data_IF_806201162877
#
_entry.id   IF_806201162877
#
_cell.length_a   1.000
_cell.length_b   1.000
_cell.length_c   1.000
_cell.angle_alpha   90.00
_cell.angle_beta   90.00
_cell.angle_gamma   90.00
#
_symmetry.space_group_name_H-M   'P 1'
#
loop_
_entity.id
_entity.type
_entity.pdbx_description
1 polymer ?
#
# COMPACT_ATOMS: atom_id res chain seq x y z
N UNK A 1 40.47 12.73 24.80
CA UNK A 1 39.60 12.63 26.01
C UNK A 1 37.89 13.04 25.26
N UNK A 2 37.46 12.31 24.97
CA UNK A 2 36.19 12.07 23.81
C UNK A 2 35.09 11.32 25.05
N UNK A 3 34.55 12.18 26.09
CA UNK A 3 33.30 11.38 27.17
C UNK A 3 32.42 10.70 26.10
N UNK A 4 32.09 9.39 25.64
CA UNK A 4 31.04 8.61 25.18
C UNK A 4 30.20 9.00 25.98
N UNK A 5 29.04 10.01 25.53
CA UNK A 5 27.60 10.31 26.65
C UNK A 5 26.55 8.90 26.14
N UNK A 6 27.16 7.80 26.83
CA UNK A 6 26.33 6.25 26.81
C UNK A 6 25.77 6.07 28.29
N UNK A 7 25.38 7.35 28.96
CA UNK A 7 24.83 6.89 30.35
C UNK A 7 23.16 7.56 30.66
N UNK A 8 22.69 8.72 29.81
CA UNK A 8 21.64 8.59 29.64
C UNK A 8 20.50 7.97 29.24
N UNK A 9 20.93 7.47 28.46
CA UNK A 9 19.66 6.73 27.51
C UNK A 9 19.31 5.24 28.59
N UNK A 10 19.86 4.50 29.34
CA UNK A 10 19.69 3.59 29.84
C UNK A 10 18.85 4.17 31.26
N UNK A 11 19.12 4.87 31.73
CA UNK A 11 19.08 5.61 32.71
C UNK A 11 17.27 5.82 32.56
N UNK A 12 17.21 6.63 31.38
CA UNK A 12 15.86 7.20 31.24
C UNK A 12 14.47 5.78 30.52
N UNK A 13 15.17 4.94 30.16
CA UNK A 13 14.54 3.47 29.89
C UNK A 13 14.35 2.55 31.08
N UNK A 14 15.00 2.54 31.82
CA UNK A 14 14.66 2.43 33.39
C UNK A 14 13.54 2.76 34.37
N UNK A 15 13.21 4.32 34.16
CA UNK A 15 12.17 4.91 34.90
C UNK A 15 11.00 5.34 34.16
N UNK A 16 11.07 5.01 32.51
CA UNK A 16 10.05 4.50 31.76
C UNK A 16 9.22 2.85 32.46
N UNK A 17 10.10 2.01 32.38
CA UNK A 17 9.50 0.61 32.70
C UNK A 17 8.96 0.69 33.88
N UNK A 18 9.79 1.47 34.45
CA UNK A 18 9.28 1.31 35.98
C UNK A 18 8.18 1.84 36.27
N UNK A 19 7.75 3.22 35.40
CA UNK A 19 6.54 3.85 35.73
C UNK A 19 5.16 2.96 34.52
N UNK A 20 5.56 2.51 33.74
CA UNK A 20 4.75 1.20 32.79
C UNK A 20 3.70 0.21 34.09
N UNK A 21 4.99 -0.27 34.45
CA UNK A 21 5.20 -1.43 35.87
C UNK A 21 4.41 -1.32 36.65
N UNK A 22 4.18 0.02 36.98
CA UNK A 22 3.36 0.98 38.73
C UNK A 22 2.32 0.76 38.45
N UNK A 23 1.68 1.44 36.61
CA UNK A 23 0.64 1.41 36.09
C UNK A 23 -0.40 -0.28 36.12
N UNK A 24 0.76 -0.61 35.45
CA UNK A 24 0.08 -1.95 35.34
C UNK A 24 -0.47 -3.18 36.81
N UNK A 25 0.62 -2.37 37.61
CA UNK A 25 0.12 -3.22 39.13
C UNK A 25 -0.77 -2.94 39.52
N UNK A 26 -1.40 -1.26 38.94
CA UNK A 26 -2.63 -0.81 39.98
C UNK A 26 -3.74 -1.35 39.07
N UNK A 27 -3.67 -2.07 37.98
CA UNK A 27 -5.02 -2.92 37.34
C UNK A 27 -4.95 -3.86 37.17
N UNK A 28 -3.74 -4.98 38.09
CA UNK A 28 -4.00 -6.11 39.46
C UNK A 28 -5.07 -6.16 40.30
N UNK A 29 -5.98 -7.18 40.05
CA UNK A 29 -6.73 -7.39 41.46
C UNK A 29 -6.34 -7.39 42.12
N UNK A 30 -6.77 -6.60 42.98
CA UNK A 30 -5.93 -6.44 44.33
C UNK A 30 -7.35 -7.22 45.58
N UNK A 31 -7.35 -7.83 46.63
CA UNK A 31 -8.19 -8.39 47.13
C UNK A 31 -9.20 -7.37 47.74
N UNK A 32 -10.51 -7.41 46.96
CA UNK A 32 -11.35 -6.18 47.50
C UNK A 32 -11.84 -4.86 46.64
N UNK A 33 -10.94 -4.49 45.93
CA UNK A 33 -10.99 -2.95 45.26
C UNK A 33 -10.80 -3.50 43.98
N UNK A 34 -11.95 -2.52 42.98
CA UNK A 34 -12.08 -2.84 41.39
C UNK A 34 -11.13 -1.69 40.87
N UNK A 35 -10.07 -1.84 40.27
CA UNK A 35 -8.96 -1.49 39.86
C UNK A 35 -9.59 0.00 39.45
N UNK A 36 -9.40 1.08 39.21
CA UNK A 36 -10.03 2.12 38.27
C UNK A 36 -9.24 2.87 36.60
N UNK A 37 -9.98 1.97 36.32
CA UNK A 37 -9.41 1.43 34.71
C UNK A 37 -9.56 2.99 33.96
N UNK A 38 -10.44 3.82 34.29
CA UNK A 38 -10.38 5.10 33.38
C UNK A 38 -9.13 5.94 33.74
N UNK A 39 -8.58 5.82 35.25
CA UNK A 39 -7.34 6.19 35.47
C UNK A 39 -6.28 5.44 34.94
N UNK A 40 -6.38 4.67 34.89
CA UNK A 40 -5.07 3.96 34.43
C UNK A 40 -5.21 4.06 32.83
N UNK A 41 -6.25 4.00 31.99
CA UNK A 41 -6.38 4.63 30.88
C UNK A 41 -5.28 6.07 30.21
N UNK A 42 -5.98 6.95 31.54
CA UNK A 42 -4.82 8.34 31.01
C UNK A 42 -4.03 8.44 31.79
N UNK A 43 -3.40 7.81 32.63
CA UNK A 43 -1.47 7.53 32.91
C UNK A 43 -1.05 7.13 32.24
N UNK A 44 -1.91 5.82 30.87
CA UNK A 44 -0.86 5.29 30.01
C UNK A 44 -0.75 6.26 28.84
N UNK A 45 -2.03 7.05 28.57
CA UNK A 45 -1.89 7.84 27.31
C UNK A 45 -0.95 9.33 27.73
N UNK A 46 -1.22 9.62 29.16
CA UNK A 46 0.02 10.32 29.57
C UNK A 46 1.57 10.04 28.93
N UNK A 47 1.81 8.86 29.75
CA UNK A 47 3.06 8.58 29.70
C UNK A 47 3.79 8.05 28.14
N UNK A 48 2.32 7.84 27.30
CA UNK A 48 2.62 7.33 25.72
C UNK A 48 2.90 8.49 25.10
N UNK A 49 2.71 9.81 25.56
CA UNK A 49 2.66 11.29 25.24
C UNK A 49 4.19 11.91 25.61
N UNK A 50 4.61 11.24 26.87
CA UNK A 50 5.74 11.52 26.83
C UNK A 50 7.28 10.79 25.96
N UNK A 51 6.49 9.58 25.97
CA UNK A 51 7.37 8.62 24.86
C UNK A 51 7.66 9.11 23.33
N UNK A 52 6.30 9.59 23.02
CA UNK A 52 6.49 10.46 21.91
C UNK A 52 7.71 11.85 21.82
N UNK A 53 7.56 12.48 22.65
CA UNK A 53 8.18 13.45 22.70
C UNK A 53 9.77 13.22 22.77
N UNK A 54 10.13 12.23 23.31
CA UNK A 54 11.65 11.87 23.70
C UNK A 54 11.76 10.76 22.15
N UNK A 55 10.88 10.69 21.46
CA UNK A 55 11.34 9.95 20.15
C UNK A 55 11.21 8.49 20.37
N UNK A 56 10.57 8.18 21.63
CA UNK A 56 10.63 6.60 22.34
C UNK A 56 9.43 6.02 21.64
N UNK A 57 9.07 5.64 20.17
CA UNK A 57 8.10 4.80 19.28
C UNK A 57 7.88 3.97 19.94
N UNK A 58 8.45 2.77 19.85
CA UNK A 58 8.33 1.11 20.26
C UNK A 58 7.42 1.38 21.99
N UNK A 59 7.98 2.01 22.49
CA UNK A 59 7.21 2.55 24.23
C UNK A 59 6.49 3.28 24.03
N UNK A 60 6.03 3.87 23.00
CA UNK A 60 4.70 4.41 22.96
C UNK A 60 3.64 3.68 22.39
N UNK A 61 3.61 2.97 21.69
CA UNK A 61 3.15 2.04 21.02
C UNK A 61 2.28 0.39 22.17
N UNK A 62 3.61 0.56 23.13
CA UNK A 62 3.24 -0.45 24.35
C UNK A 62 2.09 0.90 24.94
N UNK A 63 2.18 1.62 25.16
CA UNK A 63 1.50 2.47 26.18
C UNK A 63 0.32 3.13 25.35
N UNK A 64 0.17 2.95 24.11
CA UNK A 64 -1.20 3.20 23.96
C UNK A 64 -1.83 1.80 23.36
N UNK A 65 -1.57 0.83 23.64
CA UNK A 65 -1.80 -0.71 23.54
C UNK A 65 -2.59 -0.74 25.30
N UNK A 66 -1.60 -0.61 25.53
CA UNK A 66 -2.06 -0.56 27.32
C UNK A 66 -3.22 0.29 27.92
N UNK A 67 -3.70 2.19 26.96
CA UNK A 67 -4.60 2.24 27.14
C UNK A 67 -5.80 1.78 26.33
N UNK A 68 -5.76 1.39 25.36
CA UNK A 68 -6.43 0.74 24.47
C UNK A 68 -7.22 -0.58 25.25
N UNK A 69 -6.60 -1.71 25.78
CA UNK A 69 -7.30 -2.56 26.39
C UNK A 69 -7.89 -1.98 27.92
N UNK A 70 -7.92 -1.12 28.43
CA UNK A 70 -8.32 -0.22 29.31
C UNK A 70 -9.91 0.27 28.94
N UNK A 71 -10.11 0.74 27.30
CA UNK A 71 -10.99 1.21 26.65
C UNK A 71 -12.22 -0.04 26.75
N UNK A 72 -11.05 -1.15 26.57
CA UNK A 72 -11.89 -2.51 26.04
C UNK A 72 -12.73 -2.84 27.51
N UNK A 73 -12.02 -2.94 28.66
CA UNK A 73 -12.56 -3.30 29.86
C UNK A 73 -13.56 -2.39 30.34
N UNK A 74 -14.04 -1.23 29.64
CA UNK A 74 -14.61 -0.31 30.15
C UNK A 74 -15.66 -0.52 28.76
N UNK A 75 -16.02 -1.13 27.84
CA UNK A 75 -16.81 -1.44 26.61
C UNK A 75 -16.75 -0.11 25.35
N UNK A 76 -16.02 0.64 25.75
CA UNK A 76 -15.98 1.80 24.97
C UNK A 76 -15.14 1.89 23.56
N UNK A 77 -15.75 0.77 22.50
CA UNK A 77 -15.24 0.07 21.45
C UNK A 77 -14.51 1.25 20.49
N UNK A 78 -15.16 2.83 20.42
CA UNK A 78 -15.01 3.53 19.36
C UNK A 78 -13.32 4.15 19.79
N UNK A 79 -13.28 4.61 21.24
CA UNK A 79 -11.90 4.75 21.98
C UNK A 79 -10.84 3.38 22.23
N UNK A 80 -11.41 2.09 21.97
CA UNK A 80 -10.53 1.05 21.78
C UNK A 80 -10.10 1.43 20.50
N UNK A 81 -10.61 1.52 19.53
CA UNK A 81 -10.50 1.42 18.12
C UNK A 81 -9.13 2.45 17.79
N UNK A 82 -9.76 3.70 18.19
CA UNK A 82 -8.75 4.66 18.00
C UNK A 82 -7.20 4.74 18.35
N UNK A 83 -7.40 4.26 19.67
CA UNK A 83 -6.18 4.30 19.75
C UNK A 83 -5.62 2.50 20.08
N UNK A 84 -5.80 1.47 19.22
CA UNK A 84 -5.70 0.83 18.36
C UNK A 84 -4.72 1.08 17.21
N UNK A 85 -5.71 1.73 16.61
CA UNK A 85 -4.72 2.27 15.15
C UNK A 85 -3.39 3.48 15.69
N UNK A 86 -3.69 4.09 16.53
CA UNK A 86 -2.52 4.87 17.16
C UNK A 86 -1.84 4.01 17.36
N UNK A 87 -1.61 3.22 18.32
CA UNK A 87 -0.85 2.07 18.71
C UNK A 87 0.31 1.62 17.68
N UNK A 88 -0.88 1.00 16.50
CA UNK A 88 -0.17 0.42 15.57
C UNK A 88 0.73 1.39 14.73
N UNK A 89 0.20 2.76 14.47
CA UNK A 89 1.25 3.77 13.54
C UNK A 89 2.43 4.06 14.36
N UNK A 90 2.26 4.21 15.68
CA UNK A 90 3.53 4.08 16.16
C UNK A 90 4.62 3.06 16.14
N UNK A 91 4.38 1.78 15.99
CA UNK A 91 5.10 0.79 15.85
C UNK A 91 5.63 0.79 14.38
N UNK A 92 4.74 1.02 13.25
CA UNK A 92 5.29 1.38 12.31
C UNK A 92 6.13 2.45 11.96
N UNK A 93 6.37 3.80 12.36
CA UNK A 93 6.80 4.52 12.63
C UNK A 93 8.13 4.35 13.56
N UNK A 94 8.31 3.34 14.23
CA UNK A 94 9.92 2.68 14.77
C UNK A 94 10.08 1.93 14.21
N UNK A 95 9.73 0.89 13.40
CA UNK A 95 10.34 0.24 12.01
C UNK A 95 10.90 1.17 10.68
N UNK A 96 10.31 2.32 10.74
CA UNK A 96 10.39 3.39 9.71
C UNK A 96 12.07 4.13 10.08
N UNK A 97 12.02 4.34 11.02
CA UNK A 97 13.15 4.86 12.19
C UNK A 97 14.17 3.61 12.16
N UNK A 98 13.82 2.75 12.70
CA UNK A 98 14.97 1.66 12.59
C UNK A 98 15.47 0.98 11.42
N UNK A 99 14.75 1.32 10.25
CA UNK A 99 15.40 1.06 8.72
C UNK A 99 15.99 2.08 8.17
N UNK A 100 15.30 3.14 8.35
CA UNK A 100 16.29 4.32 8.32
C UNK A 100 17.83 4.45 9.05
N UNK A 101 18.30 4.19 10.33
CA UNK A 101 19.31 3.83 10.66
C UNK A 101 20.42 2.40 9.84
N UNK A 102 19.51 2.08 9.13
CA UNK A 102 20.09 0.56 8.77
C UNK A 102 20.16 -0.71 10.13
N UNK A 103 19.15 -0.53 11.31
CA UNK A 103 18.82 -1.38 11.92
C UNK A 103 17.59 -1.74 12.47
N UNK A 104 16.77 -2.79 10.80
CA UNK A 104 15.65 -3.29 11.07
C UNK A 104 15.91 -4.92 12.10
N UNK A 105 14.49 -4.64 12.66
CA UNK A 105 14.00 -5.64 14.19
C UNK A 105 14.53 -7.13 13.22
N UNK A 106 15.14 -7.81 13.36
CA UNK A 106 15.34 -8.94 13.67
C UNK A 106 14.23 -9.90 13.24
N UNK A 107 13.71 -9.83 12.84
CA UNK A 107 12.02 -10.76 12.03
C UNK A 107 10.72 -9.36 12.58
N UNK A 108 11.14 -8.85 12.17
CA UNK A 108 10.09 -7.17 11.92
C UNK A 108 8.90 -7.30 13.12
N UNK A 109 9.42 -7.94 14.32
CA UNK A 109 8.90 -7.80 15.33
C UNK A 109 7.26 -6.50 15.16
N UNK A 110 7.96 -5.41 15.32
CA UNK A 110 7.15 -4.31 15.85
C UNK A 110 6.13 -4.53 14.54
N UNK A 111 6.33 -4.53 13.40
CA UNK A 111 5.02 -4.71 12.11
C UNK A 111 4.36 -6.01 12.27
N UNK A 112 5.24 -7.47 12.55
CA UNK A 112 4.03 -8.42 12.50
C UNK A 112 3.05 -8.91 14.08
N UNK A 113 4.01 -8.51 15.13
CA UNK A 113 3.51 -8.83 16.29
C UNK A 113 2.33 -8.08 16.76
N UNK A 114 2.89 -6.28 16.45
CA UNK A 114 2.29 -5.16 17.17
C UNK A 114 1.46 -4.55 16.15
N UNK A 115 2.05 -4.45 15.24
CA UNK A 115 0.84 -3.40 14.01
C UNK A 115 -0.23 -4.17 13.09
N UNK A 116 0.59 -5.50 13.10
CA UNK A 116 -0.77 -6.38 12.37
C UNK A 116 -1.99 -6.96 13.09
N UNK A 117 -1.49 -7.14 14.81
CA UNK A 117 -2.03 -7.53 15.49
C UNK A 117 -2.93 -6.55 16.33
N UNK A 118 -2.67 -4.90 16.39
CA UNK A 118 -3.14 -3.61 16.67
C UNK A 118 -4.79 -3.87 15.23
N UNK A 119 -3.99 -3.79 14.04
CA UNK A 119 -4.79 -3.49 12.78
C UNK A 119 -5.98 -4.55 12.78
N UNK A 120 -5.60 -5.63 12.78
CA UNK A 120 -6.33 -6.79 13.54
C UNK A 120 -7.47 -6.96 14.25
N UNK A 121 -7.16 -6.66 15.16
CA UNK A 121 -8.34 -6.29 16.26
C UNK A 121 -9.19 -4.95 16.29
N UNK A 122 -8.37 -3.94 15.89
CA UNK A 122 -9.12 -2.62 15.51
C UNK A 122 -10.10 -3.32 14.39
N UNK A 123 -10.05 -4.18 13.28
CA UNK A 123 -10.84 -4.61 12.14
C UNK A 123 -12.01 -5.46 12.66
N UNK A 124 -11.50 -6.32 13.78
CA UNK A 124 -12.22 -7.59 14.25
C UNK A 124 -13.42 -6.44 14.94
N UNK A 125 -12.98 -5.34 15.86
CA UNK A 125 -14.07 -4.60 16.44
C UNK A 125 -15.14 -3.43 16.01
N UNK A 126 -14.15 -2.77 14.56
CA UNK A 126 -14.79 -2.22 13.92
C UNK A 126 -16.82 -2.80 13.21
N UNK A 127 -16.17 -4.17 12.76
CA UNK A 127 -17.62 -4.75 12.39
C UNK A 127 -19.01 -4.18 12.49
N UNK A 128 -19.22 -3.45 13.22
CA UNK A 128 -20.59 -2.75 13.84
C UNK A 128 -20.64 -1.18 13.87
N UNK A 129 -20.20 -0.75 13.10
CA UNK A 129 -20.13 0.62 12.99
C UNK A 129 -20.24 1.36 11.58
N UNK A 130 -20.79 2.31 11.58
CA UNK A 130 -20.96 3.07 10.13
C UNK A 130 -19.69 3.48 9.73
N UNK A 131 -19.03 3.01 8.54
CA UNK A 131 -18.16 3.30 7.77
C UNK A 131 -16.66 2.36 7.87
N UNK A 132 -16.93 1.68 8.38
CA UNK A 132 -16.51 0.34 9.02
C UNK A 132 -15.36 -0.34 7.61
N UNK A 133 -16.07 -0.22 6.61
CA UNK A 133 -15.37 -0.89 5.31
C UNK A 133 -14.12 0.18 4.85
N UNK A 134 -14.33 1.57 4.96
CA UNK A 134 -13.51 2.23 4.55
C UNK A 134 -12.51 2.64 5.58
N UNK A 135 -12.43 2.43 7.03
CA UNK A 135 -11.47 2.49 7.64
C UNK A 135 -10.67 1.19 7.63
N UNK A 136 -11.35 0.17 7.91
CA UNK A 136 -10.69 -1.06 7.79
C UNK A 136 -9.86 -1.56 6.36
N UNK A 137 -10.27 -1.04 5.16
CA UNK A 137 -9.70 -0.93 3.96
C UNK A 137 -8.38 0.15 3.92
N UNK A 138 -8.35 1.09 4.58
CA UNK A 138 -7.41 1.92 4.98
C UNK A 138 -6.07 1.69 5.56
N UNK A 139 -6.44 1.02 7.17
CA UNK A 139 -5.68 0.27 7.54
C UNK A 139 -5.00 -0.90 7.14
N UNK A 140 -5.81 -1.64 5.77
CA UNK A 140 -5.13 -2.74 5.55
C UNK A 140 -4.31 -1.46 4.13
N UNK A 141 -4.28 -1.29 3.74
CA UNK A 141 -3.51 -0.34 2.95
C UNK A 141 -2.13 0.36 3.51
N UNK A 142 -2.41 0.51 5.14
CA UNK A 142 -1.30 1.59 5.18
C UNK A 142 -0.66 0.53 6.14
N UNK A 143 -1.40 -0.62 6.61
CA UNK A 143 -0.04 -2.20 6.61
C UNK A 143 1.04 -2.36 5.40
N UNK A 144 0.24 -2.32 4.18
CA UNK A 144 0.62 -3.72 3.32
C UNK A 144 1.62 -2.54 2.45
N UNK A 145 1.40 -0.95 2.93
CA UNK A 145 2.49 -0.03 2.30
C UNK A 145 3.85 -0.29 3.42
N UNK A 146 3.83 -0.44 4.60
CA UNK A 146 4.74 -1.14 6.02
C UNK A 146 5.19 -1.97 5.39
N UNK A 147 5.06 -3.29 4.98
CA UNK A 147 5.19 -4.51 4.76
C UNK A 147 6.32 -4.81 3.41
N UNK A 148 5.75 -3.76 2.70
CA UNK A 148 6.31 -3.61 1.22
C UNK A 148 5.61 -4.50 -0.04
N UNK A 149 6.30 -4.62 -1.20
CA UNK A 149 5.92 -5.82 -2.02
C UNK A 149 6.09 -6.98 -1.96
N UNK A 150 6.70 -7.71 -0.84
CA UNK A 150 6.50 -8.95 -0.37
C UNK A 150 4.44 -9.60 -0.43
N UNK A 151 4.81 -10.99 -0.37
CA UNK A 151 3.85 -11.78 -0.28
C UNK A 151 2.33 -11.12 0.62
N UNK A 152 3.22 -10.74 1.62
CA UNK A 152 2.61 -10.24 2.59
C UNK A 152 1.79 -8.96 2.53
N UNK A 153 2.19 -8.24 1.88
CA UNK A 153 1.89 -7.33 1.62
C UNK A 153 0.68 -7.25 0.67
N UNK A 154 1.43 -8.02 -0.35
CA UNK A 154 0.00 -7.87 -1.55
C UNK A 154 -1.34 -9.21 -0.84
N UNK A 155 -1.34 -9.88 -0.16
CA UNK A 155 -2.35 -10.40 0.72
C UNK A 155 -3.23 -9.09 1.63
N UNK A 156 -2.60 -8.43 1.53
CA UNK A 156 -2.91 -7.47 2.50
C UNK A 156 -3.96 -6.35 1.47
N UNK A 157 -3.42 -6.09 0.74
CA UNK A 157 -3.97 -4.93 -0.43
C UNK A 157 -5.21 -6.02 -1.28
N UNK A 158 -4.98 -7.51 -1.46
CA UNK A 158 -6.56 -8.13 -1.44
C UNK A 158 -7.34 -7.91 -0.35
N UNK A 159 -7.13 -8.48 0.90
CA UNK A 159 -8.18 -8.00 1.95
C UNK A 159 -8.45 -6.64 1.52
N UNK A 160 -7.99 -5.93 1.30
CA UNK A 160 -8.20 -4.21 1.36
C UNK A 160 -9.56 -3.82 0.17
N UNK A 161 -8.93 -4.98 -0.88
CA UNK A 161 -9.97 -4.27 -1.77
C UNK A 161 -11.48 -5.20 -1.67
N UNK A 162 -11.26 -6.45 -1.47
CA UNK A 162 -12.17 -7.22 -0.88
C UNK A 162 -12.94 -6.57 0.23
N UNK A 163 -13.07 -5.97 0.92
CA UNK A 163 -13.36 -5.05 1.80
C UNK A 163 -14.20 -3.60 1.15
N UNK A 164 -13.42 -2.89 0.60
CA UNK A 164 -13.20 -1.56 -0.16
C UNK A 164 -12.87 -1.12 -1.36
N UNK A 165 -12.70 -1.26 -2.07
CA UNK A 165 -12.19 -1.25 -3.74
C UNK A 165 -12.10 0.28 -4.00
N UNK A 166 -10.59 0.48 -3.33
CA UNK A 166 -10.13 2.02 -3.93
C UNK A 166 -8.86 1.73 -4.62
N UNK A 167 -9.19 3.33 -5.35
CA UNK A 167 -7.89 3.22 -6.93
C UNK A 167 -6.64 3.33 -6.46
N UNK A 168 -6.33 3.73 -4.87
CA UNK A 168 -5.14 3.45 -4.21
C UNK A 168 -4.86 1.91 -3.70
N UNK A 169 -5.60 1.26 -3.13
CA UNK A 169 -5.20 -0.23 -2.86
C UNK A 169 -5.34 -1.07 -4.31
N UNK A 170 -5.74 -0.87 -5.20
CA UNK A 170 -5.31 -1.64 -6.25
C UNK A 170 -4.41 -0.95 -7.24
N UNK A 171 -3.81 0.75 -7.34
CA UNK A 171 -2.77 0.84 -8.16
C UNK A 171 -1.86 0.58 -7.22
N UNK A 172 -1.66 0.73 -5.62
CA UNK A 172 -0.78 -0.21 -5.18
C UNK A 172 -0.54 -1.49 -5.34
N UNK A 173 -1.56 -2.30 -5.61
CA UNK A 173 -1.41 -3.76 -5.87
C UNK A 173 -0.43 -4.07 -7.07
N UNK A 174 -1.01 -2.88 -7.81
CA UNK A 174 -0.34 -3.26 -9.67
C UNK A 174 0.93 -3.33 -9.49
N UNK A 175 1.69 -1.98 -8.53
CA UNK A 175 2.73 -1.47 -8.42
C UNK A 175 3.70 -2.65 -7.57
N UNK A 176 2.69 -3.47 -6.78
CA UNK A 176 3.63 -4.61 -6.36
C UNK A 176 3.80 -5.68 -6.91
N UNK A 177 3.16 -5.71 -7.78
CA UNK A 177 3.46 -7.08 -8.81
C UNK A 177 4.15 -6.42 -10.10
N UNK A 178 4.17 -5.36 -10.21
CA UNK A 178 5.06 -5.25 -11.71
C UNK A 178 6.65 -4.89 -10.87
N UNK A 179 6.63 -4.31 -9.33
CA UNK A 179 7.61 -4.43 -8.84
C UNK A 179 8.30 -5.67 -8.22
N UNK A 180 7.73 -6.52 -7.92
CA UNK A 180 7.73 -7.74 -7.76
C UNK A 180 9.54 -8.40 -8.28
N UNK A 181 10.46 -8.25 -7.15
CA UNK A 181 11.74 -8.68 -7.65
C UNK A 181 11.62 -10.39 -7.56
N UNK A 182 11.52 -10.66 -8.26
CA UNK A 182 11.95 -12.40 -8.14
C UNK A 182 13.30 -12.84 -8.28
N UNK A 183 13.01 -13.18 -6.48
CA UNK A 183 14.22 -13.58 -5.82
C UNK A 183 15.46 -14.97 -6.16
N UNK A 184 15.36 -15.16 -7.95
CA UNK A 184 16.08 -16.51 -8.46
C UNK A 184 15.99 -16.04 -9.54
N UNK A 185 17.18 -15.86 -10.64
CA UNK A 185 17.18 -15.80 -11.49
C UNK A 185 17.61 -14.55 -12.15
N UNK A 186 18.59 -13.58 -12.51
CA UNK A 186 18.83 -12.59 -13.56
C UNK A 186 18.07 -12.09 -14.44
N UNK A 187 16.55 -12.13 -14.42
CA UNK A 187 15.62 -11.15 -14.67
C UNK A 187 14.47 -10.77 -13.94
N UNK A 188 14.63 -9.25 -14.34
CA UNK A 188 13.25 -8.90 -13.33
C UNK A 188 11.76 -8.82 -14.10
N UNK A 189 11.28 -10.66 -13.84
CA UNK A 189 10.17 -10.58 -14.13
C UNK A 189 9.09 -10.24 -13.08
N UNK A 190 8.62 -9.28 -13.28
CA UNK A 190 7.57 -9.00 -12.35
C UNK A 190 6.36 -9.75 -12.91
N UNK A 191 5.38 -9.97 -12.17
CA UNK A 191 4.19 -10.86 -12.31
C UNK A 191 3.14 -9.93 -13.54
N UNK A 192 3.70 -9.74 -14.38
CA UNK A 192 2.84 -8.72 -15.32
C UNK A 192 1.85 -9.12 -15.51
N UNK A 193 1.51 -10.72 -15.70
CA UNK A 193 0.55 -11.48 -16.01
C UNK A 193 -1.03 -10.92 -15.31
N UNK A 194 -0.53 -11.15 -13.43
CA UNK A 194 -1.22 -11.16 -12.33
C UNK A 194 -1.92 -9.40 -12.19
N UNK A 195 -0.41 -8.39 -12.29
CA UNK A 195 -0.84 -7.09 -12.63
C UNK A 195 -2.03 -6.70 -13.68
N UNK A 196 -2.15 -7.13 -15.39
CA UNK A 196 -2.83 -6.96 -15.84
C UNK A 196 -4.27 -7.53 -15.29
N UNK A 197 -4.23 -8.73 -15.16
CA UNK A 197 -5.99 -9.23 -14.49
C UNK A 197 -6.26 -7.92 -13.92
N UNK A 198 -5.87 -7.96 -12.48
CA UNK A 198 -6.15 -7.13 -11.48
C UNK A 198 -6.50 -5.72 -12.30
N UNK A 199 -5.49 -5.16 -12.83
CA UNK A 199 -5.86 -3.86 -13.79
C UNK A 199 -7.29 -4.16 -14.70
N UNK A 200 -7.25 -5.28 -15.46
CA UNK A 200 -8.30 -5.74 -16.25
C UNK A 200 -10.04 -5.32 -15.34
N UNK A 201 -9.80 -6.24 -14.31
CA UNK A 201 -10.88 -6.54 -13.39
C UNK A 201 -11.39 -5.01 -12.77
N UNK A 202 -10.58 -4.28 -12.77
CA UNK A 202 -10.80 -2.49 -12.00
C UNK A 202 -11.70 -1.53 -12.77
N UNK A 203 -10.48 -1.72 -14.35
CA UNK A 203 -11.39 -1.08 -15.05
C UNK A 203 -12.85 -1.42 -15.46
N UNK A 204 -12.99 -2.41 -15.39
CA UNK A 204 -14.46 -2.99 -15.94
C UNK A 204 -15.16 -2.43 -14.60
N UNK A 205 -14.84 -2.81 -12.85
CA UNK A 205 -15.43 -1.93 -11.52
C UNK A 205 -15.34 -0.74 -11.79
N UNK A 206 -14.71 0.42 -12.47
CA UNK A 206 -15.10 1.65 -13.04
C UNK A 206 -15.55 1.83 -13.55
N UNK A 207 -15.75 0.99 -14.79
CA UNK A 207 -17.08 1.87 -15.62
C UNK A 207 -18.25 1.38 -15.07
N UNK A 208 -18.51 0.23 -14.65
CA UNK A 208 -19.72 0.02 -14.08
C UNK A 208 -20.18 1.14 -12.84
N UNK A 209 -19.19 1.91 -12.32
CA UNK A 209 -19.69 3.04 -11.45
C UNK A 209 -19.80 3.93 -12.44
N UNK A 210 -19.36 4.63 -13.32
CA UNK A 210 -19.27 5.32 -14.11
C UNK A 210 -21.11 5.42 -15.06
N UNK A 211 -20.94 4.29 -15.43
CA UNK A 211 -22.51 3.80 -15.78
C UNK A 211 -23.90 3.81 -15.11
N UNK A 212 -23.49 3.62 -13.75
CA UNK A 212 -23.97 3.45 -12.30
C UNK A 212 -24.52 5.12 -12.42
N UNK A 213 -23.66 6.07 -12.55
CA UNK A 213 -23.85 7.53 -12.45
C UNK A 213 -23.18 8.31 -11.79
N UNK A 214 -21.58 7.28 -11.37
CA UNK A 214 -20.90 8.01 -10.13
C UNK A 214 -20.21 9.36 -10.50
N UNK A 215 -20.26 9.96 -9.82
CA UNK A 215 -19.28 11.55 -10.32
C UNK A 215 -18.46 11.31 -9.91
N UNK A 216 -16.93 11.27 -10.53
CA UNK A 216 -15.78 11.50 -10.19
C UNK A 216 -14.88 11.89 -10.72
N UNK A 217 -13.47 12.02 -10.62
CA UNK A 217 -12.47 11.89 -11.80
C UNK A 217 -11.73 10.32 -12.07
N UNK A 218 -13.05 9.48 -12.64
CA UNK A 218 -12.59 8.17 -13.10
C UNK A 218 -11.80 8.47 -14.45
N UNK A 219 -11.77 9.22 -15.04
CA UNK A 219 -11.32 9.22 -16.87
C UNK A 219 -9.48 9.61 -15.86
N UNK A 220 -9.04 10.03 -15.05
CA UNK A 220 -7.61 10.25 -14.85
C UNK A 220 -7.74 8.74 -14.48
N UNK A 221 -8.10 8.15 -13.49
CA UNK A 221 -7.90 6.52 -13.77
C UNK A 221 -7.50 5.76 -14.75
N UNK A 222 -8.81 5.70 -15.00
CA UNK A 222 -9.06 4.63 -16.34
C UNK A 222 -7.58 5.07 -17.85
N UNK A 223 -7.53 6.39 -18.10
CA UNK A 223 -6.53 7.27 -18.60
C UNK A 223 -5.03 6.27 -18.23
N UNK A 224 -4.75 6.15 -16.92
CA UNK A 224 -3.30 5.50 -16.23
C UNK A 224 -3.83 3.91 -16.58
N UNK A 225 -4.64 3.70 -16.21
CA UNK A 225 -5.03 1.95 -16.14
C UNK A 225 -4.84 1.64 -17.54
N UNK A 226 -5.02 2.57 -18.99
CA UNK A 226 -5.13 1.69 -20.53
C UNK A 226 -3.76 1.84 -20.75
N UNK A 227 -3.25 3.01 -20.72
CA UNK A 227 -1.37 3.42 -20.70
C UNK A 227 -0.65 1.91 -20.31
N UNK A 228 -1.03 1.65 -18.67
CA UNK A 228 -0.24 0.63 -18.12
C UNK A 228 -0.61 -0.75 -18.73
N UNK A 229 -2.10 -0.70 -19.25
CA UNK A 229 -2.59 -2.02 -19.84
C UNK A 229 -2.03 -2.46 -21.52
N UNK A 230 -2.04 -1.23 -21.82
CA UNK A 230 -0.82 -1.03 -23.45
C UNK A 230 0.21 -1.47 -22.97
N UNK A 231 0.88 -0.97 -22.14
CA UNK A 231 2.65 -1.21 -22.02
C UNK A 231 2.87 -2.86 -21.67
N UNK A 232 1.61 -3.50 -20.44
CA UNK A 232 2.23 -4.91 -19.83
C UNK A 232 1.89 -5.71 -20.84
N UNK A 233 0.71 -5.65 -21.72
CA UNK A 233 0.21 -6.15 -23.47
C UNK A 233 1.62 -6.36 -24.42
N UNK A 234 1.98 -5.36 -24.59
CA UNK A 234 3.30 -4.74 -25.48
C UNK A 234 4.26 -6.15 -24.97
N UNK A 235 4.86 -6.03 -23.90
CA UNK A 235 5.78 -6.63 -22.69
C UNK A 235 5.28 -7.77 -23.32
N UNK A 236 4.15 -8.15 -22.97
CA UNK A 236 3.84 -9.96 -22.62
C UNK A 236 3.56 -10.47 -24.15
N UNK A 237 3.34 -10.24 -24.95
CA UNK A 237 2.96 -10.69 -25.95
C UNK A 237 2.31 -11.62 -25.89
N UNK A 238 0.84 -11.60 -25.34
CA UNK A 238 0.00 -12.82 -24.75
C UNK A 238 -0.39 -13.36 -26.00
N UNK A 239 -0.48 -14.51 -26.48
CA UNK A 239 -1.18 -15.58 -27.31
C UNK A 239 -2.83 -15.04 -27.25
N UNK A 240 -3.39 -15.30 -28.56
CA UNK A 240 -4.80 -14.64 -29.24
C UNK A 240 -5.65 -15.69 -28.29
N UNK A 241 -5.60 -16.96 -27.66
CA UNK A 241 -6.27 -17.60 -26.82
C UNK A 241 -5.83 -17.50 -25.38
N UNK A 242 -5.54 -17.00 -24.92
CA UNK A 242 -4.69 -16.02 -23.40
C UNK A 242 -5.58 -14.79 -23.53
N UNK A 243 -5.99 -14.07 -24.53
CA UNK A 243 -5.99 -12.92 -24.60
C UNK A 243 -7.97 -12.76 -24.60
N UNK A 244 -8.05 -12.57 -22.97
CA UNK A 244 -9.96 -11.58 -22.52
C UNK A 244 -10.35 -10.71 -23.82
N UNK A 245 -11.79 -10.90 -24.40
CA UNK A 245 -12.24 -9.65 -25.15
C UNK A 245 -11.72 -8.62 -25.20
N UNK A 246 -11.96 -8.58 -23.99
CA UNK A 246 -11.85 -6.83 -23.62
C UNK A 246 -10.17 -5.85 -23.63
N UNK A 247 -9.27 -7.38 -23.26
CA UNK A 247 -7.89 -6.78 -24.02
C UNK A 247 -7.68 -6.68 -25.10
N UNK A 248 -7.88 -7.86 -25.49
CA UNK A 248 -7.96 -7.62 -27.08
C UNK A 248 -8.58 -6.16 -27.84
N UNK A 249 -9.70 -6.08 -27.63
CA UNK A 249 -9.87 -4.58 -28.02
C UNK A 249 -9.46 -3.30 -28.36
N UNK A 250 -8.69 -3.08 -26.32
CA UNK A 250 -7.68 -2.17 -26.12
C UNK A 250 -6.39 -2.50 -27.28
N UNK A 251 -5.93 -3.25 -27.65
CA UNK A 251 -4.80 -3.55 -28.47
C UNK A 251 -5.14 -3.10 -29.90
N UNK A 252 -6.60 -3.62 -30.45
CA UNK A 252 -7.29 -3.14 -31.73
C UNK A 252 -7.39 -1.42 -31.84
N UNK A 253 -7.76 -0.82 -30.95
CA UNK A 253 -8.14 0.46 -30.42
C UNK A 253 -6.94 1.17 -30.86
N UNK A 254 -5.96 0.10 -30.88
CA UNK A 254 -4.68 1.32 -31.23
C UNK A 254 -3.87 0.75 -32.08
N UNK A 255 -3.87 -0.36 -32.98
CA UNK A 255 -3.79 -1.26 -34.34
C UNK A 255 -4.17 -0.23 -35.14
N UNK A 256 -5.64 -0.34 -35.01
CA UNK A 256 -7.04 0.61 -35.94
C UNK A 256 -6.69 1.73 -35.94
N UNK A 257 -6.20 2.49 -36.99
CA UNK A 257 -6.33 4.09 -36.40
C UNK A 257 -7.84 4.57 -36.78
N UNK A 258 -9.05 4.54 -36.18
CA UNK A 258 -10.18 5.06 -37.01
C UNK A 258 -10.20 6.22 -36.46
N UNK A 259 -10.46 7.31 -36.98
CA UNK A 259 -10.69 8.72 -36.83
C UNK A 259 -11.75 9.48 -35.77
N UNK A 260 -12.20 8.20 -35.02
CA UNK A 260 -13.73 8.66 -34.25
C UNK A 260 -13.69 8.17 -33.37
N UNK A 261 -12.00 7.32 -32.57
CA UNK A 261 -12.00 6.87 -30.88
C UNK A 261 -12.56 7.89 -30.00
N UNK A 262 -13.92 8.18 -29.89
CA UNK A 262 -14.42 9.13 -28.47
C UNK A 262 -13.12 9.25 -27.43
N UNK A 263 -12.36 10.32 -27.50
CA UNK A 263 -11.40 10.31 -26.83
C UNK A 263 -11.68 10.16 -25.11
N UNK A 264 -12.93 9.56 -24.44
CA UNK A 264 -13.46 9.80 -23.51
C UNK A 264 -12.72 9.87 -22.35
N UNK A 265 -11.16 9.28 -22.31
CA UNK A 265 -9.91 9.25 -20.91
C UNK A 265 -9.61 9.95 -20.99
N UNK A 266 -9.71 11.44 -21.66
CA UNK A 266 -8.88 12.80 -21.40
C UNK A 266 -7.54 12.54 -22.04
N UNK A 267 -7.19 11.99 -23.05
CA UNK A 267 -5.88 11.41 -23.69
C UNK A 267 -5.63 12.37 -24.65
N UNK A 268 -4.17 13.66 -24.70
CA UNK A 268 -3.94 14.10 -25.96
C UNK A 268 -4.04 13.83 -26.91
N UNK A 269 -4.45 14.17 -27.78
CA UNK A 269 -4.56 13.75 -29.76
C UNK A 269 -2.31 13.05 -29.79
N UNK A 270 -1.76 13.97 -29.45
CA UNK A 270 -0.44 13.27 -29.26
C UNK A 270 0.28 12.35 -28.68
N UNK A 271 -0.50 12.09 -27.41
CA UNK A 271 -0.50 10.88 -26.73
C UNK A 271 -1.10 10.09 -27.00
N UNK A 272 -2.03 9.87 -27.65
CA UNK A 272 -2.67 8.53 -28.16
C UNK A 272 -2.01 8.55 -29.86
N UNK A 273 -1.63 8.94 -30.40
CA UNK A 273 -0.82 9.03 -31.85
C UNK A 273 0.82 8.29 -31.18
N UNK A 274 1.40 8.78 -30.44
CA UNK A 274 2.73 7.90 -30.11
C UNK A 274 1.81 6.79 -29.91
N UNK A 275 0.97 6.18 -29.00
CA UNK A 275 0.82 5.15 -28.63
C UNK A 275 0.24 4.36 -29.29
N UNK A 276 -0.38 4.44 -30.27
CA UNK A 276 -0.70 4.38 -31.65
C UNK A 276 0.82 3.64 -32.57
N UNK A 277 1.53 4.58 -32.78
CA UNK A 277 2.87 4.03 -33.47
C UNK A 277 4.08 3.30 -32.78
N UNK A 278 3.77 3.12 -31.09
CA UNK A 278 4.40 2.38 -30.20
C UNK A 278 4.01 1.15 -30.10
N UNK A 279 2.43 1.00 -30.74
CA UNK A 279 1.72 -0.51 -30.76
C UNK A 279 2.48 -0.83 -32.06
N UNK A 280 2.15 -0.51 -32.95
CA UNK A 280 2.33 -0.19 -34.61
C UNK A 280 4.14 -1.00 -34.86
N UNK A 281 5.13 -0.17 -33.72
CA UNK A 281 6.70 -0.69 -33.92
C UNK A 281 7.03 -1.78 -33.60
N UNK A 282 6.22 -2.15 -32.33
CA UNK A 282 6.46 -3.27 -31.51
C UNK A 282 5.58 -4.28 -32.32
N UNK A 283 4.24 -4.02 -33.12
CA UNK A 283 4.35 -5.65 -34.12
C UNK A 283 5.20 -5.48 -34.97
N UNK A 284 5.28 -4.57 -35.83
CA UNK A 284 5.96 -4.65 -36.98
C UNK A 284 7.55 -5.17 -36.45
N UNK A 285 7.67 -5.22 -35.29
CA UNK A 285 9.24 -5.31 -35.22
C UNK A 285 10.53 -4.47 -34.79
N UNK A 286 9.82 -3.12 -35.64
CA UNK A 286 10.97 -2.08 -35.59
C UNK A 286 11.74 -1.60 -34.43
N UNK A 287 12.65 -1.85 -33.97
CA UNK A 287 13.31 -1.51 -32.75
C UNK A 287 14.03 0.23 -32.68
N UNK A 288 14.42 0.29 -34.17
CA UNK A 288 14.40 1.63 -34.00
C UNK A 288 13.59 2.84 -33.73
N UNK A 289 12.20 2.73 -34.66
CA UNK A 289 11.38 3.17 -34.24
C UNK A 289 10.50 3.30 -32.74
N UNK A 290 10.87 1.93 -31.74
CA UNK A 290 10.87 2.05 -30.79
C UNK A 290 11.31 3.11 -29.88
N UNK A 291 13.01 2.90 -30.41
CA UNK A 291 13.92 3.48 -29.22
C UNK A 291 13.86 5.09 -29.86
N UNK A 292 13.27 5.53 -30.76
CA UNK A 292 13.01 6.92 -30.93
C UNK A 292 11.81 7.54 -30.27
N UNK A 293 10.82 6.93 -29.97
CA UNK A 293 9.71 7.03 -29.16
C UNK A 293 9.84 6.78 -28.08
N UNK A 294 10.84 6.33 -27.44
CA UNK A 294 11.10 6.52 -26.11
C UNK A 294 10.96 7.88 -25.68
N UNK A 295 12.00 8.67 -26.11
CA UNK A 295 12.18 9.82 -25.87
C UNK A 295 10.73 11.13 -26.06
N UNK A 296 9.76 10.89 -26.72
CA UNK A 296 9.09 11.15 -27.17
C UNK A 296 7.51 11.12 -26.28
N UNK A 297 7.42 9.77 -25.95
CA UNK A 297 6.61 9.77 -24.73
C UNK A 297 7.17 9.41 -23.70
N UNK A 298 8.19 9.90 -22.90
CA UNK A 298 8.59 10.15 -21.56
C UNK A 298 7.83 11.22 -20.86
N UNK A 299 7.52 12.22 -21.44
CA UNK A 299 6.69 13.47 -20.76
C UNK A 299 5.67 13.24 -20.15
N UNK A 300 4.90 12.28 -20.57
CA UNK A 300 3.37 11.94 -20.83
C UNK A 300 3.22 10.62 -19.87
N UNK A 301 4.41 10.01 -19.38
CA UNK A 301 4.37 8.76 -18.80
C UNK A 301 4.57 9.30 -16.96
N UNK A 302 4.09 8.62 -15.96
CA UNK A 302 4.60 8.23 -14.74
C UNK A 302 5.84 7.78 -14.60
N UNK A 303 6.30 7.90 -13.48
CA UNK A 303 7.58 6.97 -13.28
C UNK A 303 7.23 5.45 -13.18
N UNK A 304 6.33 4.57 -13.43
CA UNK A 304 5.90 3.63 -13.20
C UNK A 304 5.79 3.35 -14.75
N UNK A 305 5.45 3.43 -14.96
CA UNK A 305 5.27 3.60 -16.67
C UNK A 305 5.87 3.92 -17.72
N UNK A 306 7.24 4.94 -16.98
CA UNK A 306 8.45 5.05 -17.55
C UNK A 306 9.43 3.36 -17.37
N UNK A 307 9.48 2.67 -16.93
CA UNK A 307 10.12 1.50 -15.90
C UNK A 307 9.65 0.32 -17.16
N UNK A 308 7.92 0.73 -17.16
CA UNK A 308 7.69 -0.67 -18.14
C UNK A 308 7.76 -0.22 -19.52
N UNK A 309 8.20 0.99 -19.87
CA UNK A 309 8.20 1.27 -21.31
C UNK A 309 10.21 0.92 -21.53
N UNK A 310 10.98 1.23 -20.72
CA UNK A 310 12.39 0.71 -20.70
C UNK A 310 12.24 -0.55 -20.19
N UNK A 311 11.49 -1.46 -19.84
CA UNK A 311 11.20 -2.87 -19.81
C UNK A 311 11.09 -3.30 -21.40
N UNK A 312 9.81 -2.62 -21.93
CA UNK A 312 9.97 -3.35 -22.94
C UNK A 312 10.47 -3.18 -23.97
N UNK A 313 11.62 -2.13 -24.17
CA UNK A 313 12.68 -2.21 -24.72
C UNK A 313 13.97 -2.99 -25.24
N UNK A 314 14.20 -3.31 -23.96
CA UNK A 314 15.02 -4.46 -23.25
C UNK A 314 14.63 -5.70 -23.93
N UNK A 315 12.97 -6.46 -23.03
CA UNK A 315 12.73 -7.21 -24.15
C UNK A 315 12.93 -7.15 -25.71
N UNK A 316 12.40 -5.99 -26.35
CA UNK A 316 12.36 -5.91 -27.54
C UNK A 316 13.58 -6.06 -28.44
N UNK A 317 14.57 -5.56 -27.48
CA UNK A 317 16.46 -5.79 -28.08
C UNK A 317 16.61 -7.03 -27.82
N UNK A 318 16.07 -7.54 -27.43
CA UNK A 318 16.40 -9.43 -26.50
C UNK A 318 16.33 -10.10 -27.73
N UNK A 319 14.63 -9.96 -28.63
CA UNK A 319 14.08 -11.04 -29.37
C UNK A 319 14.96 -10.67 -30.94
#
# INVERSE_FOLDING_TARGET
MSHVNQGQGIGETVDFLTKFHNISNKLKKRFLRKPNVAEACDQFSALATECEQKELWQYAGLCWLAAARCQGTLENTSSEINLLVKAGRQFLTAEKKDNDIGCSSIGQENIQVSSVSCFGHSMARCSNQPGFNTISAGLSIELALALGPGPAGIQQLRKAIDIFPTSKAINTLVSFHIRQDSSCNFILTGDYVAALQILNEFVEFVEACVAAGARGNYNTILHRCEVTRVLLLLILQPSPQRLTPSLAQVLEKYAWAEENVNNGLNMSEDELLLLQSLVLACQSHDHQAVLELESELYPYFDTEQKELLHKLIQVVSTQ
#
